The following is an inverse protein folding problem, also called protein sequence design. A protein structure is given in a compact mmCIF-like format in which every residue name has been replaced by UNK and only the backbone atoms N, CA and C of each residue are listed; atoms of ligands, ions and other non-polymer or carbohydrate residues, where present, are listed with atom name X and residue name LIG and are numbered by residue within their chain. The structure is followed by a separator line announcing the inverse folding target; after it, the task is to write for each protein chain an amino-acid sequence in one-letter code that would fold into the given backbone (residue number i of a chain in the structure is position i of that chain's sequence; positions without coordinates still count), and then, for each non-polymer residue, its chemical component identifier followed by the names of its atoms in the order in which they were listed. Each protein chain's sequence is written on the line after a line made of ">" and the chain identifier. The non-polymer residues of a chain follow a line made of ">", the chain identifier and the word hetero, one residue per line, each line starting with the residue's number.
data_IF_935264419268
#
_entry.id   IF_935264419268
#
_cell.length_a   1.000
_cell.length_b   1.000
_cell.length_c   1.000
_cell.angle_alpha   90.00
_cell.angle_beta   90.00
_cell.angle_gamma   90.00
#
_symmetry.space_group_name_H-M   'P 1'
#
loop_
_entity.id
_entity.type
_entity.pdbx_description
1 polymer ?
#
# COMPACT_ATOMS: atom_id res chain seq x y z
N UNK A 1 12.09 1.03 27.44
CA UNK A 1 13.19 0.73 27.08
C UNK A 1 12.66 -1.26 27.48
N UNK A 2 12.02 -1.70 27.40
CA UNK A 2 11.73 -3.16 27.45
C UNK A 2 11.54 -3.42 26.05
N UNK A 3 10.60 -2.78 25.01
CA UNK A 3 9.77 -2.53 23.85
C UNK A 3 10.89 -2.45 22.83
N UNK A 4 11.89 -2.04 22.58
CA UNK A 4 12.95 -1.97 21.99
C UNK A 4 13.60 -3.20 21.77
N UNK A 5 14.45 -3.76 23.01
CA UNK A 5 14.89 -5.25 23.61
C UNK A 5 13.99 -6.13 22.75
N UNK A 6 12.99 -6.74 22.70
CA UNK A 6 12.20 -7.32 22.68
C UNK A 6 12.07 -7.06 21.17
N UNK A 7 11.94 -6.37 20.37
CA UNK A 7 11.62 -6.03 18.90
C UNK A 7 13.07 -6.42 18.47
N UNK A 8 14.22 -6.20 19.02
CA UNK A 8 15.48 -6.36 18.62
C UNK A 8 15.37 -8.31 18.42
N UNK A 9 15.03 -8.55 19.47
CA UNK A 9 15.00 -10.35 19.45
C UNK A 9 14.11 -10.80 18.44
N UNK A 10 12.99 -10.23 18.06
CA UNK A 10 11.91 -10.56 17.24
C UNK A 10 12.90 -10.37 15.72
N UNK A 11 13.51 -9.06 15.74
CA UNK A 11 14.19 -8.84 14.22
C UNK A 11 15.35 -9.53 13.97
N UNK A 12 15.73 -10.30 15.28
CA UNK A 12 17.34 -11.35 15.26
C UNK A 12 16.87 -12.45 15.16
N UNK A 13 15.40 -13.13 15.39
CA UNK A 13 14.86 -14.09 15.29
C UNK A 13 15.18 -15.23 16.41
N UNK A 14 15.41 -14.63 17.25
CA UNK A 14 15.20 -14.99 19.10
C UNK A 14 13.91 -14.83 19.33
N UNK A 15 13.28 -14.10 18.93
CA UNK A 15 11.71 -14.81 19.52
C UNK A 15 10.39 -14.16 18.02
N UNK A 16 9.26 -15.23 18.24
CA UNK A 16 8.64 -15.13 17.23
C UNK A 16 7.57 -13.77 16.98
N UNK A 17 7.86 -12.82 15.98
CA UNK A 17 6.96 -11.54 15.89
C UNK A 17 7.27 -11.41 14.28
N UNK A 18 6.50 -9.96 14.10
CA UNK A 18 6.60 -9.59 12.99
C UNK A 18 7.85 -8.74 13.27
N UNK A 19 8.92 -8.70 12.20
CA UNK A 19 9.76 -7.92 12.37
C UNK A 19 9.62 -6.14 11.81
N UNK A 20 10.80 -5.49 12.21
CA UNK A 20 10.86 -4.08 11.81
C UNK A 20 10.93 -3.38 10.04
N UNK A 21 11.11 -4.90 9.26
CA UNK A 21 11.42 -4.74 7.88
C UNK A 21 10.21 -5.12 7.76
N UNK A 22 9.43 -5.97 7.73
CA UNK A 22 7.79 -6.50 7.18
C UNK A 22 7.21 -5.28 7.13
N UNK A 23 7.25 -4.72 8.91
CA UNK A 23 5.93 -3.57 9.01
C UNK A 23 6.53 -2.53 8.17
N UNK A 24 7.65 -2.42 8.15
CA UNK A 24 8.11 -0.92 6.79
C UNK A 24 7.58 -1.26 5.60
N UNK A 25 7.84 -2.58 4.67
CA UNK A 25 7.10 -2.96 3.09
C UNK A 25 5.82 -2.49 3.70
N UNK A 26 4.88 -3.28 4.65
CA UNK A 26 3.48 -3.45 4.82
C UNK A 26 3.11 -1.52 4.36
N UNK A 27 4.03 -0.73 5.29
CA UNK A 27 3.57 0.41 5.25
C UNK A 27 3.56 1.41 3.51
N UNK A 28 4.71 1.14 3.10
CA UNK A 28 4.96 1.18 2.07
C UNK A 28 4.17 0.63 0.55
N UNK A 29 3.95 -0.99 0.93
CA UNK A 29 2.87 -1.31 0.01
C UNK A 29 1.73 -0.45 0.10
N UNK A 30 0.89 -0.49 1.38
CA UNK A 30 -0.22 -0.07 1.82
C UNK A 30 0.16 1.33 1.01
N UNK A 31 0.47 2.34 0.98
CA UNK A 31 0.83 3.66 0.32
C UNK A 31 1.07 3.68 -1.05
N UNK A 32 1.57 2.35 -1.27
CA UNK A 32 1.78 2.02 -2.62
C UNK A 32 -0.02 1.72 -3.60
N UNK A 33 -0.35 0.97 -3.08
CA UNK A 33 -1.94 0.91 -2.97
C UNK A 33 -3.25 1.61 -3.36
N UNK A 34 -2.83 2.78 -2.00
CA UNK A 34 -4.14 4.15 -2.30
C UNK A 34 -3.50 4.87 -3.43
N UNK A 35 -2.27 4.77 -3.73
CA UNK A 35 -1.79 5.38 -4.90
C UNK A 35 -2.67 5.16 -6.57
N UNK A 36 -2.16 3.88 -6.79
CA UNK A 36 -2.76 3.24 -7.55
C UNK A 36 -4.06 3.37 -7.49
N UNK A 37 -5.05 3.50 -6.26
CA UNK A 37 -6.30 2.91 -6.56
C UNK A 37 -6.99 4.12 -6.67
N UNK A 38 -6.03 5.86 -6.67
CA UNK A 38 -6.16 6.86 -6.79
C UNK A 38 -6.51 7.00 -8.76
N UNK A 39 -5.03 6.48 -8.93
CA UNK A 39 -4.88 7.28 -10.69
C UNK A 39 -5.62 6.06 -11.18
N UNK A 40 -6.04 4.91 -10.85
CA UNK A 40 -7.45 4.26 -11.51
C UNK A 40 -8.31 4.85 -11.27
N UNK A 41 -8.73 5.66 -10.55
CA UNK A 41 -10.30 6.26 -10.49
C UNK A 41 -9.97 7.31 -11.45
N UNK A 42 -9.07 8.04 -10.94
CA UNK A 42 -9.05 9.38 -12.33
C UNK A 42 -8.99 8.73 -14.06
N UNK A 43 -7.90 7.49 -14.02
CA UNK A 43 -8.40 6.98 -15.88
C UNK A 43 -9.66 6.49 -16.03
N UNK A 44 -10.16 5.35 -14.74
CA UNK A 44 -11.85 5.41 -15.12
C UNK A 44 -12.54 6.47 -15.71
N UNK A 45 -12.57 7.55 -14.50
CA UNK A 45 -13.31 8.81 -14.89
C UNK A 45 -12.90 9.61 -16.78
N UNK A 46 -11.47 9.12 -16.84
CA UNK A 46 -11.26 9.92 -18.24
C UNK A 46 -11.67 8.59 -19.09
N UNK A 47 -11.75 7.83 -18.87
CA UNK A 47 -12.35 6.54 -19.72
C UNK A 47 -13.97 6.89 -20.16
N UNK A 48 -14.75 7.00 -19.29
CA UNK A 48 -16.30 7.38 -18.88
C UNK A 48 -16.51 8.25 -19.69
N UNK A 49 -15.67 9.77 -19.32
CA UNK A 49 -15.79 10.52 -20.28
C UNK A 49 -15.93 10.90 -22.04
N UNK A 50 -14.57 9.84 -22.04
CA UNK A 50 -14.40 9.97 -23.73
C UNK A 50 -15.86 8.99 -24.40
N UNK A 51 -16.02 8.13 -23.75
CA UNK A 51 -16.71 6.57 -23.89
C UNK A 51 -17.99 8.01 -24.53
N UNK A 52 -18.48 8.80 -23.12
CA UNK A 52 -19.74 9.66 -23.92
C UNK A 52 -19.83 9.91 -24.96
N UNK A 53 -18.86 11.28 -24.92
CA UNK A 53 -18.65 11.92 -26.34
C UNK A 53 -18.36 11.27 -27.36
N UNK A 54 -18.20 9.38 -27.46
CA UNK A 54 -18.24 8.85 -28.85
C UNK A 54 -19.39 8.15 -28.64
N UNK A 55 -20.48 8.12 -28.34
CA UNK A 55 -21.67 7.95 -28.85
C UNK A 55 -22.19 8.37 -30.11
N UNK A 56 -22.89 7.88 -30.94
CA UNK A 56 -24.11 9.00 -31.94
C UNK A 56 -25.15 9.80 -32.10
N UNK A 57 -25.25 10.45 -31.93
CA UNK A 57 -26.53 10.89 -31.57
C UNK A 57 -27.75 10.09 -32.41
#
# INVERSE_FOLDING_TARGET
>A
MRRWVRQADIDDGVVDGQTSSEQSELVQLRRKLRRLEMENEVLRRAAAYFAQDSLPK
#
